data_IF_981897965041
#
_entry.id   IF_981897965041
#
_cell.length_a   1.000
_cell.length_b   1.000
_cell.length_c   1.000
_cell.angle_alpha   90.00
_cell.angle_beta   90.00
_cell.angle_gamma   90.00
#
_symmetry.space_group_name_H-M   'P 1'
#
loop_
_entity.id
_entity.type
_entity.pdbx_description
1 polymer ?
#
# COMPACT_ATOMS: atom_id res chain seq x y z
N UNK A 1 -10.72 5.90 -2.49
CA UNK A 1 -11.04 5.91 -1.45
C UNK A 1 -9.48 6.63 -0.77
N UNK A 2 -9.67 7.24 0.24
CA UNK A 2 -7.72 8.24 -0.03
C UNK A 2 -7.09 7.71 1.01
N UNK A 3 -7.84 6.84 1.75
CA UNK A 3 -6.68 6.31 3.49
C UNK A 3 -5.72 5.39 2.97
N UNK A 4 -5.27 4.44 1.60
CA UNK A 4 -4.25 3.95 0.81
C UNK A 4 -3.35 4.70 0.91
N UNK A 5 -3.80 6.18 -0.14
CA UNK A 5 -2.37 7.53 -0.60
C UNK A 5 -1.74 7.88 0.44
N UNK A 6 -2.48 7.94 2.15
CA UNK A 6 -1.97 8.90 2.95
C UNK A 6 -1.68 7.99 4.22
N UNK A 7 -1.93 6.82 4.42
CA UNK A 7 -1.88 6.11 5.67
C UNK A 7 -0.57 4.69 4.98
N UNK A 8 -0.95 4.17 3.70
CA UNK A 8 -0.13 2.97 3.74
C UNK A 8 0.99 3.39 2.76
N UNK A 9 0.52 4.24 1.95
CA UNK A 9 1.68 5.18 1.03
C UNK A 9 2.29 6.00 2.05
N UNK A 10 2.94 5.70 3.13
CA UNK A 10 3.99 6.72 4.30
C UNK A 10 4.81 6.04 4.74
N UNK A 11 5.75 6.79 4.85
CA UNK A 11 7.14 6.12 5.61
C UNK A 11 7.10 6.09 7.11
N UNK A 12 7.72 5.42 8.18
CA UNK A 12 7.28 5.52 9.46
C UNK A 12 7.89 7.01 10.07
N UNK A 13 8.76 7.75 9.29
CA UNK A 13 9.33 9.02 9.45
C UNK A 13 8.38 10.08 9.76
N UNK A 14 7.64 9.69 7.91
CA UNK A 14 6.71 10.65 7.71
C UNK A 14 5.49 10.64 8.34
N UNK A 15 4.87 9.71 8.67
CA UNK A 15 3.86 9.40 9.82
C UNK A 15 3.97 9.77 10.89
N UNK A 16 5.41 9.30 11.79
CA UNK A 16 5.78 10.31 13.26
C UNK A 16 4.91 11.72 13.51
N UNK A 17 6.14 12.29 11.93
CA UNK A 17 5.96 14.02 11.93
C UNK A 17 4.52 14.33 11.80
N UNK A 18 4.09 13.54 10.54
CA UNK A 18 2.37 13.57 10.30
C UNK A 18 1.52 13.21 11.44
N UNK A 19 1.60 12.21 12.33
CA UNK A 19 0.97 12.11 13.51
C UNK A 19 0.71 13.94 14.58
N UNK A 20 2.55 14.15 14.53
CA UNK A 20 2.58 15.43 15.12
C UNK A 20 1.94 16.52 14.86
N UNK A 21 2.11 16.59 13.69
CA UNK A 21 1.93 18.19 12.58
C UNK A 21 0.18 17.79 12.95
N UNK A 22 -0.63 16.71 13.05
CA UNK A 22 -2.18 16.84 12.95
C UNK A 22 -2.41 17.14 14.31
N UNK A 23 -2.07 16.85 15.84
CA UNK A 23 -1.92 16.87 16.73
C UNK A 23 -1.55 18.58 17.12
N UNK A 24 -0.56 19.33 16.54
CA UNK A 24 -0.03 20.69 16.84
C UNK A 24 -1.71 21.12 16.08
N UNK A 25 -2.07 20.80 14.77
CA UNK A 25 -2.91 21.62 14.44
C UNK A 25 -4.72 21.12 14.36
N UNK A 26 -5.09 20.29 15.22
CA UNK A 26 -6.75 20.05 15.15
C UNK A 26 -6.41 19.83 17.00
N UNK A 27 -5.33 19.53 17.69
CA UNK A 27 -5.51 19.70 18.93
C UNK A 27 -6.27 18.09 19.54
N UNK A 28 -5.95 17.29 18.60
CA UNK A 28 -6.46 15.79 18.64
C UNK A 28 -5.43 14.74 18.37
N UNK A 29 -5.21 13.27 19.35
CA UNK A 29 -4.35 12.19 18.42
C UNK A 29 -5.11 11.49 17.30
N UNK A 30 -4.36 11.46 16.55
CA UNK A 30 -4.26 11.75 15.14
C UNK A 30 -5.60 9.82 14.88
N UNK A 31 -4.51 9.24 15.20
CA UNK A 31 -5.12 7.22 15.34
C UNK A 31 -6.49 7.41 16.18
N UNK A 32 -6.58 8.07 17.24
CA UNK A 32 -7.68 7.84 18.33
C UNK A 32 -8.73 8.62 17.09
N UNK A 33 -9.04 9.83 17.04
CA UNK A 33 -9.45 10.16 15.49
C UNK A 33 -10.26 9.60 14.26
N UNK A 34 -8.99 9.06 13.74
CA UNK A 34 -9.14 8.07 12.93
C UNK A 34 -10.25 6.59 13.27
N UNK A 35 -9.59 6.22 14.11
CA UNK A 35 -10.54 5.04 15.02
C UNK A 35 -12.17 5.51 15.54
N UNK A 36 -12.37 6.56 15.90
CA UNK A 36 -13.67 6.96 15.98
C UNK A 36 -14.30 6.64 14.74
N UNK A 37 -13.78 7.53 13.68
CA UNK A 37 -14.93 7.49 12.58
C UNK A 37 -14.78 6.34 11.70
N UNK A 38 -13.72 5.44 11.78
CA UNK A 38 -13.62 4.13 11.26
C UNK A 38 -14.29 2.79 11.72
N UNK A 39 -14.09 2.92 13.31
CA UNK A 39 -14.81 1.67 13.62
C UNK A 39 -13.65 0.42 14.18
N UNK A 40 -13.80 -0.50 14.31
CA UNK A 40 -13.47 -1.67 14.29
C UNK A 40 -14.28 -2.82 14.00
N UNK A 41 -15.42 -2.80 13.28
CA UNK A 41 -15.96 -3.91 12.72
C UNK A 41 -15.43 -4.83 11.47
N UNK A 42 -14.96 -4.02 10.67
CA UNK A 42 -14.26 -4.73 9.19
C UNK A 42 -12.53 -4.80 9.46
N UNK A 43 -11.89 -6.08 8.92
CA UNK A 43 -11.18 -6.43 8.77
C UNK A 43 -9.99 -5.54 8.37
N UNK A 44 -10.03 -4.50 7.61
CA UNK A 44 -9.03 -3.51 7.57
C UNK A 44 -9.20 -2.18 8.53
N UNK A 45 -10.10 -2.10 9.21
CA UNK A 45 -9.69 -1.31 10.13
C UNK A 45 -9.50 -1.36 11.17
N UNK A 46 -9.16 -2.78 11.49
CA UNK A 46 -8.04 -3.72 12.28
C UNK A 46 -6.79 -3.72 11.79
N UNK A 47 -6.28 -3.56 10.54
CA UNK A 47 -5.40 -3.81 9.56
C UNK A 47 -4.57 -2.76 9.96
N UNK A 48 -5.76 -1.16 9.50
CA UNK A 48 -4.96 -0.35 9.51
C UNK A 48 -4.45 0.15 10.69
N UNK A 49 -5.58 0.05 12.20
CA UNK A 49 -4.98 0.47 13.25
C UNK A 49 -3.23 -0.36 13.66
N UNK A 50 -3.31 -1.51 13.42
CA UNK A 50 -1.75 -2.26 13.13
C UNK A 50 -0.94 -1.58 12.20
N UNK A 51 -1.38 -1.14 11.34
CA UNK A 51 0.00 -0.50 10.49
C UNK A 51 -0.06 0.59 10.76
N UNK A 52 -0.87 2.14 11.25
CA UNK A 52 -0.46 3.17 12.12
C UNK A 52 0.77 2.92 13.03
N UNK A 53 0.70 1.76 13.87
CA UNK A 53 1.64 1.61 14.59
C UNK A 53 3.05 1.35 14.22
N UNK A 54 3.22 1.18 12.94
CA UNK A 54 4.12 1.18 12.57
C UNK A 54 5.60 0.70 13.30
N UNK A 55 5.30 -0.42 14.18
CA UNK A 55 5.97 -1.66 15.05
C UNK A 55 5.98 -2.70 14.18
N UNK A 56 7.58 -2.66 13.65
CA UNK A 56 8.22 -3.83 12.57
C UNK A 56 8.88 -4.53 13.49
N UNK A 57 7.99 -5.79 13.60
CA UNK A 57 9.57 -6.79 14.17
C UNK A 57 10.16 -8.34 13.43
N UNK A 58 11.10 -8.42 13.65
CA UNK A 58 12.29 -9.28 12.57
C UNK A 58 11.01 -10.67 13.29
N UNK A 59 10.97 -11.48 11.89
CA UNK A 59 10.55 -12.96 12.17
C UNK A 59 11.69 -14.00 12.66
N UNK A 60 11.36 -14.98 13.49
CA UNK A 60 12.78 -15.57 14.10
C UNK A 60 12.52 -16.80 12.93
N UNK A 61 11.47 -17.14 12.11
CA UNK A 61 11.22 -18.37 11.18
C UNK A 61 12.21 -18.36 9.99
N UNK A 62 12.85 -18.43 9.35
CA UNK A 62 13.14 -18.87 7.73
C UNK A 62 11.90 -17.99 6.86
N UNK A 63 12.69 -18.07 5.43
CA UNK A 63 11.34 -17.50 4.39
C UNK A 63 10.66 -18.44 4.37
N UNK A 64 10.65 -19.48 4.40
CA UNK A 64 10.48 -20.74 4.20
C UNK A 64 9.00 -21.02 5.20
N UNK A 65 9.83 -21.18 6.18
CA UNK A 65 8.81 -21.40 7.08
C UNK A 65 7.85 -20.52 7.78
N UNK A 66 8.18 -19.18 7.64
CA UNK A 66 6.92 -18.02 7.56
C UNK A 66 5.89 -18.38 6.57
N UNK A 67 6.39 -18.37 5.24
CA UNK A 67 5.46 -18.76 4.39
C UNK A 67 5.33 -19.43 4.50
N UNK A 68 5.04 -21.11 5.07
CA UNK A 68 4.21 -22.39 5.08
C UNK A 68 3.11 -21.46 6.01
N UNK A 69 4.01 -21.08 7.34
CA UNK A 69 2.52 -20.76 8.25
C UNK A 69 1.98 -18.87 7.86
N UNK A 70 2.09 -18.85 6.89
CA UNK A 70 1.28 -17.63 5.97
C UNK A 70 0.32 -18.39 4.85
N UNK A 71 0.66 -19.53 4.13
CA UNK A 71 -0.21 -19.98 3.68
C UNK A 71 -0.93 -21.13 4.36
N UNK A 72 -0.83 -21.41 5.70
CA UNK A 72 -1.37 -22.30 6.95
C UNK A 72 -2.73 -21.07 7.22
N UNK A 73 -2.46 -19.89 7.64
CA UNK A 73 -3.31 -18.99 7.44
C UNK A 73 -4.43 -18.68 6.47
N UNK A 74 -3.59 -18.58 5.50
CA UNK A 74 -4.65 -18.15 4.58
C UNK A 74 -5.80 -18.78 4.44
N UNK A 75 -5.19 -20.79 4.57
CA UNK A 75 -5.90 -21.71 4.40
C UNK A 75 -7.41 -21.86 5.11
N UNK A 76 -6.40 -21.57 6.40
CA UNK A 76 -7.28 -21.60 7.78
C UNK A 76 -8.28 -20.29 7.80
N UNK A 77 -8.65 -19.32 7.14
CA UNK A 77 -9.00 -18.25 7.16
C UNK A 77 -8.71 -17.52 8.69
N UNK A 78 -7.49 -17.60 8.95
CA UNK A 78 -7.01 -16.71 10.01
C UNK A 78 -6.53 -15.22 9.97
N UNK A 79 -7.84 -14.43 10.07
CA UNK A 79 -7.93 -12.86 9.28
C UNK A 79 -7.14 -12.12 10.46
N UNK A 80 -6.79 -12.32 11.69
CA UNK A 80 -6.16 -12.05 12.78
C UNK A 80 -4.33 -12.13 12.20
N UNK A 81 -4.10 -13.64 12.21
CA UNK A 81 -2.56 -13.58 12.05
C UNK A 81 -2.36 -12.94 10.47
N UNK A 82 -3.53 -12.77 9.34
CA UNK A 82 -2.78 -12.22 8.38
C UNK A 82 -2.13 -11.31 8.76
N UNK A 83 -3.28 -10.10 9.24
CA UNK A 83 -3.28 -8.79 9.22
C UNK A 83 -1.80 -8.19 10.28
N UNK A 84 -2.25 -8.95 11.08
CA UNK A 84 -0.55 -8.93 12.13
C UNK A 84 0.72 -9.06 11.18
N UNK A 85 0.65 -10.48 10.60
CA UNK A 85 1.62 -10.49 10.04
C UNK A 85 1.84 -9.68 8.94
N UNK A 86 1.21 -8.57 7.90
CA UNK A 86 0.87 -7.88 7.26
C UNK A 86 1.71 -6.87 7.63
N UNK A 87 0.75 -6.36 8.77
CA UNK A 87 1.20 -5.15 8.90
C UNK A 87 2.85 -4.97 10.57
N UNK A 88 3.12 -6.15 10.97
CA UNK A 88 4.37 -6.01 11.57
C UNK A 88 5.74 -6.67 10.55
N UNK A 89 5.73 -7.40 9.48
CA UNK A 89 6.85 -7.68 9.02
C UNK A 89 7.57 -6.73 8.09
N UNK A 90 8.94 -6.80 8.34
CA UNK A 90 9.72 -5.77 7.77
C UNK A 90 9.54 -5.48 6.45
N UNK A 91 9.87 -5.00 5.53
CA UNK A 91 9.90 -5.18 3.84
C UNK A 91 11.10 -6.21 3.18
N UNK A 92 12.26 -5.81 4.11
CA UNK A 92 13.30 -6.52 3.84
C UNK A 92 12.74 -8.44 3.80
N UNK A 93 12.59 -8.66 5.28
CA UNK A 93 12.10 -9.86 5.41
C UNK A 93 10.80 -10.43 4.48
N UNK A 94 9.85 -9.63 3.78
CA UNK A 94 8.86 -9.94 3.11
C UNK A 94 9.24 -10.13 2.28
N UNK A 95 10.18 -9.86 1.04
CA UNK A 95 10.28 -10.01 -0.27
C UNK A 95 10.49 -11.88 -0.62
N UNK A 96 11.93 -12.09 0.33
CA UNK A 96 12.16 -13.90 0.04
C UNK A 96 11.03 -14.26 0.73
N UNK A 97 10.04 -13.85 2.04
CA UNK A 97 8.85 -14.88 1.83
C UNK A 97 8.18 -14.75 0.92
N UNK A 98 7.63 -13.73 0.41
CA UNK A 98 6.55 -13.18 -0.44
C UNK A 98 7.60 -14.58 -1.61
N UNK A 99 8.82 -14.65 -1.83
CA UNK A 99 8.92 -15.48 -2.90
C UNK A 99 8.81 -17.00 -2.61
N UNK A 100 9.18 -17.38 -1.21
CA UNK A 100 8.97 -18.83 -0.56
C UNK A 100 7.34 -19.18 -0.97
N UNK A 101 6.45 -18.32 -0.27
CA UNK A 101 5.32 -18.38 -0.43
C UNK A 101 4.78 -19.02 -1.84
N UNK A 102 5.28 -18.43 -3.08
CA UNK A 102 4.68 -18.35 -4.33
C UNK A 102 5.25 -20.33 -4.76
N UNK A 103 6.56 -20.28 -4.12
CA UNK A 103 6.70 -21.71 -4.56
C UNK A 103 5.63 -22.64 -3.88
N UNK A 104 5.76 -23.12 -2.72
CA UNK A 104 4.71 -23.63 -1.50
C UNK A 104 3.39 -23.61 -1.68
N UNK A 105 2.63 -22.45 -1.71
CA UNK A 105 1.30 -22.45 -2.03
C UNK A 105 0.74 -22.40 -4.20
N UNK A 106 1.72 -22.54 -4.59
CA UNK A 106 1.65 -22.34 -6.38
C UNK A 106 1.05 -21.52 -6.59
N UNK A 107 0.81 -19.91 -5.59
CA UNK A 107 0.15 -18.59 -6.52
C UNK A 107 0.99 -17.82 -5.35
N UNK A 108 0.68 -16.62 -5.64
CA UNK A 108 1.04 -15.51 -4.91
C UNK A 108 0.02 -14.69 -4.15
N UNK A 109 1.13 -14.31 -2.99
CA UNK A 109 0.39 -14.04 -1.65
C UNK A 109 -0.85 -12.80 -2.47
N UNK A 110 -0.84 -12.27 -3.31
CA UNK A 110 -1.37 -11.12 -3.82
C UNK A 110 -3.09 -11.88 -4.60
N UNK A 111 -3.09 -12.97 -4.85
CA UNK A 111 -3.44 -14.04 -5.48
C UNK A 111 -4.35 -14.70 -4.29
N UNK A 112 -3.76 -14.86 -2.90
CA UNK A 112 -4.75 -15.39 -2.14
C UNK A 112 -5.46 -14.56 -1.61
N UNK A 113 -4.82 -13.25 -1.75
CA UNK A 113 -5.85 -12.40 -1.12
C UNK A 113 -6.98 -12.22 -1.43
N UNK A 114 -7.42 -12.09 -3.19
CA UNK A 114 -8.13 -12.06 -3.89
C UNK A 114 -9.43 -13.03 -3.64
N UNK A 115 -8.86 -14.41 -3.49
CA UNK A 115 -9.72 -15.60 -2.98
C UNK A 115 -10.29 -15.07 -1.64
N UNK A 116 -9.96 -14.65 -0.89
CA UNK A 116 -10.32 -14.42 0.80
C UNK A 116 -10.84 -13.29 1.44
N UNK A 117 -10.47 -12.10 -0.11
CA UNK A 117 -11.14 -10.79 0.71
C UNK A 117 -12.15 -10.38 -0.63
N UNK A 118 -12.68 -9.35 -0.05
CA UNK A 118 -13.00 -8.78 -0.91
C UNK A 118 -13.59 -6.89 -1.17
N UNK A 119 -14.13 -6.17 -1.67
CA UNK A 119 -13.86 -5.01 -1.16
C UNK A 119 -13.02 -3.89 -0.76
N UNK A 120 -13.33 -3.26 0.80
CA UNK A 120 -11.85 -2.58 1.18
C UNK A 120 -10.97 -3.77 1.95
N UNK A 121 -11.23 -4.70 2.67
CA UNK A 121 -10.32 -5.85 3.29
C UNK A 121 -9.62 -5.95 1.77
N UNK A 122 -9.65 -6.17 0.78
CA UNK A 122 -8.94 -6.64 -0.36
C UNK A 122 -8.08 -5.66 -0.79
N UNK A 123 -8.27 -4.61 -0.64
CA UNK A 123 -7.53 -3.37 -1.75
C UNK A 123 -6.92 -2.79 -0.05
N UNK A 124 -7.20 -3.08 0.81
CA UNK A 124 -6.23 -2.78 2.20
C UNK A 124 -4.51 -3.13 2.06
N UNK A 125 -4.90 -4.69 2.25
CA UNK A 125 -3.70 -5.60 2.38
C UNK A 125 -3.38 -5.94 0.89
N UNK A 126 -4.08 -5.39 -0.05
CA UNK A 126 -3.45 -5.59 -1.12
C UNK A 126 -2.28 -4.08 -1.78
N UNK A 127 -2.35 -2.94 -1.13
CA UNK A 127 -2.04 -1.48 -0.87
C UNK A 127 -0.91 -2.63 0.09
N UNK A 128 -1.13 -2.66 0.86
CA UNK A 128 -0.03 -3.37 1.82
C UNK A 128 1.40 -4.44 1.13
N UNK A 129 0.94 -5.11 0.57
CA UNK A 129 1.76 -5.92 -0.43
C UNK A 129 2.58 -5.02 -1.27
N UNK A 130 2.12 -4.32 -1.92
CA UNK A 130 2.80 -3.79 -2.49
C UNK A 130 3.51 -2.42 -2.17
N UNK A 131 3.47 -2.22 -0.67
CA UNK A 131 4.05 -0.75 0.04
C UNK A 131 5.45 -2.22 0.49
N UNK A 132 4.86 -3.37 1.39
CA UNK A 132 6.25 -4.28 1.97
C UNK A 132 6.97 -4.44 0.56
N UNK A 133 6.87 -4.69 -0.76
CA UNK A 133 7.79 -4.57 -1.87
C UNK A 133 8.68 -4.09 -2.24
N UNK A 134 7.83 -2.53 -2.30
CA UNK A 134 8.33 -1.34 -2.28
C UNK A 134 7.63 -0.08 -2.73
N UNK A 135 7.87 1.17 -1.60
CA UNK A 135 6.60 2.06 -1.90
C UNK A 135 6.47 2.57 -3.65
N UNK A 136 7.32 2.35 -4.42
CA UNK A 136 7.58 3.02 -5.46
C UNK A 136 6.54 1.81 -6.52
N UNK A 137 6.05 0.80 -6.18
CA UNK A 137 5.21 -0.33 -6.54
C UNK A 137 3.96 -0.12 -5.78
N UNK A 138 3.92 0.08 -4.67
CA UNK A 138 2.29 1.19 -4.45
C UNK A 138 1.91 2.36 -5.28
N UNK A 139 2.74 3.16 -5.32
CA UNK A 139 2.74 4.33 -6.15
C UNK A 139 2.55 4.06 -7.29
N UNK A 140 2.95 3.14 -8.01
CA UNK A 140 2.79 2.79 -9.21
C UNK A 140 1.00 2.02 -9.98
N UNK A 141 0.92 1.41 -8.44
CA UNK A 141 -0.18 0.56 -8.70
C UNK A 141 -1.68 2.01 -8.54
N UNK A 142 -1.13 2.64 -7.25
CA UNK A 142 -2.25 4.00 -7.04
C UNK A 142 -2.43 4.54 -8.25
N UNK A 143 -1.22 4.78 -8.93
CA UNK A 143 -1.35 6.10 -10.19
C UNK A 143 -1.96 5.22 -11.24
N UNK A 144 -2.40 3.60 -11.79
CA UNK A 144 -2.66 2.87 -12.40
C UNK A 144 -4.50 3.10 -12.34
N UNK A 145 -4.72 2.54 -10.63
CA UNK A 145 -6.19 2.97 -10.50
C UNK A 145 -6.49 4.45 -10.93
N UNK A 146 -5.79 5.79 -10.93
CA UNK A 146 -5.95 6.52 -10.67
C UNK A 146 -6.26 6.74 -11.98
N UNK A 147 -5.48 6.42 -13.05
CA UNK A 147 -5.89 6.36 -14.62
C UNK A 147 -6.82 5.63 -15.25
N UNK A 148 -7.57 4.79 -14.29
CA UNK A 148 -8.49 3.72 -14.54
C UNK A 148 -9.74 4.15 -14.07
N UNK A 149 -9.88 5.08 -12.80
CA UNK A 149 -10.45 6.00 -12.47
C UNK A 149 -11.09 7.41 -13.17
N UNK A 150 -11.15 7.37 -14.68
CA UNK A 150 -11.36 8.12 -15.27
C UNK A 150 -10.67 9.39 -15.00
N UNK A 151 -9.34 9.37 -14.86
CA UNK A 151 -8.33 10.56 -13.83
C UNK A 151 -8.47 10.91 -12.93
N UNK A 152 -8.44 10.40 -11.90
CA UNK A 152 -8.50 10.78 -10.69
C UNK A 152 -7.48 12.13 -9.91
N UNK A 153 -7.73 13.07 -10.15
CA UNK A 153 -6.69 14.22 -10.07
C UNK A 153 -6.62 14.29 -8.58
N UNK A 154 -8.00 13.93 -7.79
CA UNK A 154 -7.37 14.34 -6.17
C UNK A 154 -6.75 12.85 -5.61
N UNK A 155 -6.43 11.54 -5.84
CA UNK A 155 -5.49 10.89 -6.01
C UNK A 155 -4.18 11.16 -6.27
N UNK A 156 -4.24 11.49 -8.11
CA UNK A 156 -2.95 11.72 -8.19
C UNK A 156 -1.82 13.26 -7.46
N UNK A 157 -3.21 14.26 -7.15
CA UNK A 157 -2.35 14.95 -5.98
C UNK A 157 -1.52 14.71 -4.93
N UNK A 158 -2.40 14.02 -4.18
CA UNK A 158 -1.93 13.18 -2.89
C UNK A 158 -0.77 12.90 -2.97
N UNK A 159 -0.67 11.59 -4.00
CA UNK A 159 0.53 10.60 -4.18
C UNK A 159 2.04 11.59 -4.48
N UNK A 160 1.56 12.83 -5.81
CA UNK A 160 2.52 13.41 -6.43
C UNK A 160 3.03 14.23 -4.97
N UNK A 161 2.02 14.98 -4.56
CA UNK A 161 2.97 16.07 -3.60
C UNK A 161 2.86 15.41 -2.02
N UNK A 162 2.31 14.14 -2.09
CA UNK A 162 3.13 13.20 -0.84
C UNK A 162 4.91 12.29 -1.46
N UNK A 163 4.60 12.35 -2.45
CA UNK A 163 5.41 10.81 -2.14
C UNK A 163 6.48 10.94 -3.90
N UNK A 164 6.24 11.73 -4.27
CA UNK A 164 6.91 12.13 -6.01
C UNK A 164 8.62 11.89 -5.65
N UNK A 165 9.08 12.33 -4.95
CA UNK A 165 10.38 12.41 -4.87
C UNK A 165 11.13 11.02 -4.31
N UNK A 166 10.26 10.17 -3.36
CA UNK A 166 10.56 8.93 -3.23
C UNK A 166 10.03 7.78 -3.87
N UNK A 167 9.40 8.11 -4.86
CA UNK A 167 8.54 6.98 -5.51
C UNK A 167 8.49 7.41 -7.10
N UNK A 168 10.16 7.67 -7.28
CA UNK A 168 10.30 8.33 -8.66
C UNK A 168 10.47 6.90 -9.70
N UNK A 169 10.76 5.95 -8.75
CA UNK A 169 11.20 4.80 -9.39
C UNK A 169 9.90 3.83 -10.18
N UNK A 170 8.53 4.43 -9.75
CA UNK A 170 7.52 4.13 -10.05
C UNK A 170 6.77 3.81 -11.37
N UNK A 171 7.56 4.51 -12.39
CA UNK A 171 7.84 4.54 -13.93
C UNK A 171 8.23 3.48 -14.29
N UNK A 172 9.04 2.62 -13.72
CA UNK A 172 9.60 1.53 -13.94
C UNK A 172 8.81 0.28 -13.59
N UNK A 173 8.26 0.17 -12.24
CA UNK A 173 7.14 -0.72 -11.99
C UNK A 173 6.23 -0.67 -12.37
N UNK A 174 5.91 0.33 -13.35
CA UNK A 174 4.02 0.48 -13.88
C UNK A 174 4.29 -0.12 -15.38
N UNK A 175 5.52 -0.44 -15.50
CA UNK A 175 5.53 -1.68 -16.78
C UNK A 175 4.75 -2.69 -16.58
N UNK A 176 4.46 -3.51 -15.51
CA UNK A 176 3.27 -3.99 -15.70
C UNK A 176 1.88 -3.90 -15.79
N UNK A 177 1.69 -2.78 -16.13
CA UNK A 177 0.01 -2.18 -16.39
C UNK A 177 -0.05 -1.67 -17.92
N UNK A 178 1.43 -0.98 -18.69
CA UNK A 178 1.56 0.00 -19.51
C UNK A 178 2.58 0.64 -19.40
N UNK A 179 2.13 1.79 -20.30
CA UNK A 179 2.96 2.76 -19.85
C UNK A 179 2.77 4.35 -19.49
N UNK A 180 3.13 4.21 -18.35
CA UNK A 180 2.66 5.69 -17.70
C UNK A 180 2.69 6.84 -18.07
N UNK A 181 3.15 7.01 -18.90
CA UNK A 181 3.15 8.02 -19.49
C UNK A 181 1.96 8.21 -20.43
N UNK A 182 1.67 7.31 -21.53
CA UNK A 182 0.99 6.95 -22.08
C UNK A 182 -0.84 6.92 -21.65
N UNK A 183 -0.95 6.55 -20.36
CA UNK A 183 -2.12 6.37 -19.58
C UNK A 183 -2.40 7.72 -18.55
N UNK A 184 -1.53 8.76 -18.50
CA UNK A 184 -1.32 10.16 -17.73
C UNK A 184 -2.12 11.01 -18.85
N UNK A 185 -0.98 10.65 -20.00
CA UNK A 185 -1.50 11.64 -21.32
C UNK A 185 -3.03 11.48 -21.66
N UNK A 186 -3.82 10.20 -21.55
CA UNK A 186 -5.07 9.53 -22.17
C UNK A 186 -5.78 9.89 -20.46
N UNK A 187 -5.63 9.52 -19.86
CA UNK A 187 -6.52 10.22 -18.76
C UNK A 187 -6.71 11.21 -17.93
N UNK A 188 -5.84 11.98 -17.75
CA UNK A 188 -5.49 13.36 -17.27
C UNK A 188 -5.66 14.27 -18.21
N UNK A 189 -6.47 15.62 -18.03
CA UNK A 189 -6.61 16.48 -19.12
C UNK A 189 -5.45 17.53 -19.36
N UNK A 190 -5.56 18.33 -20.84
CA UNK A 190 -4.48 19.10 -21.39
C UNK A 190 -4.11 19.84 -20.14
N UNK A 191 -4.39 19.98 -19.17
CA UNK A 191 -3.50 20.92 -17.93
C UNK A 191 -2.27 19.95 -17.43
N UNK A 192 -3.50 19.00 -16.68
CA UNK A 192 -2.92 18.27 -15.98
C UNK A 192 -1.88 17.04 -15.99
N UNK A 193 -1.81 16.56 -16.91
CA UNK A 193 -1.20 15.79 -17.92
C UNK A 193 0.25 15.93 -18.25
N UNK A 194 0.58 16.98 -18.44
CA UNK A 194 1.87 17.46 -18.84
C UNK A 194 2.50 17.77 -17.65
N UNK A 195 1.62 18.45 -16.01
CA UNK A 195 2.51 18.28 -14.88
C UNK A 195 2.93 17.23 -14.10
N UNK A 196 1.95 16.53 -14.62
CA UNK A 196 1.87 14.87 -14.16
C UNK A 196 3.06 14.05 -14.65
N UNK A 197 3.49 13.96 -16.19
CA UNK A 197 4.56 14.15 -16.82
C UNK A 197 5.85 14.57 -16.64
N UNK A 198 6.01 15.65 -16.03
CA UNK A 198 7.12 16.72 -15.23
C UNK A 198 7.41 15.80 -14.38
N UNK A 199 6.09 15.78 -13.17
CA UNK A 199 6.91 15.66 -11.80
C UNK A 199 7.59 14.39 -11.75
N UNK A 200 6.80 13.20 -12.41
CA UNK A 200 7.08 12.31 -12.54
C UNK A 200 8.05 11.52 -13.28
N UNK A 201 8.77 12.54 -14.11
CA UNK A 201 9.84 11.93 -15.04
C UNK A 201 9.70 11.00 -16.08
N UNK A 202 8.39 11.21 -16.67
CA UNK A 202 7.97 10.35 -17.74
C UNK A 202 8.27 11.07 -19.52
N UNK A 203 9.11 12.04 -19.69
CA UNK A 203 9.01 12.91 -20.46
C UNK A 203 10.56 12.63 -20.92
N UNK A 204 10.94 11.18 -20.93
CA UNK A 204 12.04 10.51 -21.26
C UNK A 204 12.32 9.24 -22.21
#
# INVERSE_FOLDING_TARGET
>A
MAFFDTIILCTPEDWHETAAAYTRMFKKPLVEDFMKDVGRKENWCLFMEKWMAHERVSREGSPEEEAEKLNKAFNESDHDYISSFMAGVPPEEYKPINTSFKAIAGKGIDQAFAVLYTGTDYYSLYCAHFALLGMHKLAAYLINCACNDKGDEKRMRRLTGLMVDKCLAAKYAYKTYGSMKADVERAFDKRMAPILCTLWRLRE
#
